data_IF_772099321547
#
_entry.id   IF_772099321547
#
_cell.length_a   1.000
_cell.length_b   1.000
_cell.length_c   1.000
_cell.angle_alpha   90.00
_cell.angle_beta   90.00
_cell.angle_gamma   90.00
#
_symmetry.space_group_name_H-M   'P 1'
#
loop_
_entity.id
_entity.type
_entity.pdbx_description
1 polymer ?
#
# COMPACT_ATOMS: atom_id res chain seq x y z
N UNK A 1 7.95 43.41 38.18
CA UNK A 1 7.46 42.12 38.19
C UNK A 1 6.33 41.63 37.00
N UNK A 2 6.58 41.45 35.66
CA UNK A 2 5.51 41.17 35.38
C UNK A 2 6.04 40.08 34.39
N UNK A 3 4.71 39.09 34.94
CA UNK A 3 4.94 37.51 34.22
C UNK A 3 4.32 37.47 32.64
N UNK A 4 4.76 36.29 32.32
CA UNK A 4 4.10 36.52 30.51
C UNK A 4 3.13 35.73 31.06
N UNK A 5 1.67 36.77 29.95
CA UNK A 5 0.53 36.15 30.04
C UNK A 5 0.44 34.29 29.56
N UNK A 6 -0.28 33.47 29.75
CA UNK A 6 -0.66 32.61 29.65
C UNK A 6 -1.65 32.35 28.78
N UNK A 7 -1.56 32.63 27.17
CA UNK A 7 -2.37 32.50 26.51
C UNK A 7 -3.30 30.95 26.28
N UNK A 8 -4.55 30.96 26.51
CA UNK A 8 -5.44 30.02 26.71
C UNK A 8 -6.22 28.74 25.67
N UNK A 9 -6.75 27.83 25.74
CA UNK A 9 -6.44 27.47 24.74
C UNK A 9 -6.79 27.64 22.96
N UNK A 10 -7.91 28.84 22.77
CA UNK A 10 -8.37 29.00 21.89
C UNK A 10 -7.81 30.55 21.18
N UNK A 11 -6.39 30.71 21.80
CA UNK A 11 -5.55 31.56 20.83
C UNK A 11 -5.76 31.60 19.89
N UNK A 12 -6.00 32.69 18.56
CA UNK A 12 -6.13 32.87 17.67
C UNK A 12 -5.00 32.21 16.83
N UNK A 13 -3.69 32.86 17.36
CA UNK A 13 -2.66 31.97 17.27
C UNK A 13 -1.94 30.61 17.18
N UNK A 14 -3.08 29.70 18.09
CA UNK A 14 -3.35 28.87 18.23
C UNK A 14 -4.23 27.68 17.09
N UNK A 15 -5.15 28.65 16.83
CA UNK A 15 -6.50 28.12 15.77
C UNK A 15 -5.23 27.89 14.60
N UNK A 16 -4.98 29.18 14.90
CA UNK A 16 -3.93 29.46 12.79
C UNK A 16 -2.99 28.34 12.57
N UNK A 17 -2.31 28.09 14.00
CA UNK A 17 -1.30 27.11 13.41
C UNK A 17 -1.62 25.87 13.05
N UNK A 18 -2.73 25.15 13.62
CA UNK A 18 -3.53 23.95 13.91
C UNK A 18 -4.10 24.55 12.33
N UNK A 19 -4.73 25.18 11.84
CA UNK A 19 -5.30 25.19 10.82
C UNK A 19 -4.00 25.29 9.13
N UNK A 20 -3.39 25.88 9.67
CA UNK A 20 -2.03 25.58 8.74
C UNK A 20 -1.48 23.92 8.62
N UNK A 21 -1.31 23.82 9.66
CA UNK A 21 -0.68 22.30 9.75
C UNK A 21 -1.67 21.34 9.52
N UNK A 22 -2.92 21.51 9.60
CA UNK A 22 -4.39 20.85 8.85
C UNK A 22 -4.20 20.80 7.23
N UNK A 23 -4.10 22.00 6.84
CA UNK A 23 -3.80 22.47 5.19
C UNK A 23 -2.80 21.69 5.07
N UNK A 24 -1.54 21.76 5.42
CA UNK A 24 -0.15 21.37 4.92
C UNK A 24 0.04 20.03 4.81
N UNK A 25 -0.83 19.22 5.64
CA UNK A 25 -1.59 17.70 5.06
C UNK A 25 -2.15 16.96 3.91
N UNK A 26 -2.75 18.05 4.12
CA UNK A 26 -4.08 17.81 2.62
C UNK A 26 -3.46 18.05 1.59
N UNK A 27 -2.58 19.07 1.76
CA UNK A 27 -1.32 19.42 0.44
C UNK A 27 -0.77 18.20 -0.53
N UNK A 28 0.11 17.39 0.98
CA UNK A 28 0.51 15.86 0.64
C UNK A 28 -0.35 15.37 0.33
N UNK A 29 -1.35 15.52 0.14
CA UNK A 29 -2.96 14.12 -0.06
C UNK A 29 -3.37 14.20 -1.47
N UNK A 30 -3.13 15.21 -2.15
CA UNK A 30 -3.64 15.75 -3.77
C UNK A 30 -5.04 15.97 -3.32
N UNK A 31 -5.78 16.54 -2.72
CA UNK A 31 -6.87 17.11 -2.82
C UNK A 31 -6.93 18.58 -2.49
N UNK A 32 -7.67 18.91 -4.01
CA UNK A 32 -7.60 20.19 -4.44
C UNK A 32 -8.68 21.10 -3.70
N UNK A 33 -9.55 20.99 -3.44
CA UNK A 33 -10.41 21.45 -2.41
C UNK A 33 -11.15 20.73 -1.47
N UNK A 34 -11.22 21.68 -0.56
CA UNK A 34 -12.14 21.31 0.87
C UNK A 34 -13.96 21.90 0.66
N UNK A 35 -14.48 20.90 0.54
CA UNK A 35 -16.39 21.07 0.50
C UNK A 35 -16.42 21.97 1.25
N UNK A 36 -17.35 23.13 0.95
CA UNK A 36 -17.98 24.54 1.39
C UNK A 36 -19.49 23.46 2.06
N UNK A 37 -19.62 23.75 3.11
CA UNK A 37 -20.88 23.80 3.59
C UNK A 37 -21.79 24.83 3.00
N UNK A 38 -23.06 23.91 2.27
CA UNK A 38 -23.93 24.92 1.71
C UNK A 38 -25.10 24.87 2.91
N UNK A 39 -25.54 26.08 3.12
CA UNK A 39 -26.39 26.12 3.94
C UNK A 39 -27.69 26.84 3.04
N UNK A 40 -28.93 25.61 3.08
CA UNK A 40 -30.27 25.95 2.28
C UNK A 40 -30.66 27.76 2.08
N UNK A 41 -31.07 28.20 0.84
CA UNK A 41 -31.50 29.33 0.80
C UNK A 41 -32.44 29.29 -0.56
N UNK A 42 -33.61 28.75 -0.80
CA UNK A 42 -35.08 29.05 -1.26
C UNK A 42 -34.63 29.90 -3.30
N UNK A 43 -34.97 28.86 -3.97
CA UNK A 43 -35.24 29.17 -5.29
C UNK A 43 -36.36 30.63 -5.77
N UNK A 44 -35.70 31.01 -6.35
CA UNK A 44 -37.11 31.40 -7.96
C UNK A 44 -35.98 31.80 -8.81
N UNK A 45 -37.12 32.71 -10.42
CA UNK A 45 -36.40 31.75 -11.64
C UNK A 45 -36.30 32.98 -12.58
N UNK A 46 -35.42 32.49 -13.43
CA UNK A 46 -35.71 33.28 -14.76
C UNK A 46 -35.66 32.64 -16.08
N UNK A 47 -36.05 32.72 -16.80
CA UNK A 47 -36.37 33.17 -18.41
C UNK A 47 -35.28 32.28 -19.23
N UNK A 48 -36.15 31.48 -20.12
CA UNK A 48 -35.91 31.53 -21.24
C UNK A 48 -34.87 30.80 -22.39
N UNK A 49 -33.95 30.66 -22.81
CA UNK A 49 -34.13 30.28 -24.27
C UNK A 49 -33.40 29.42 -25.44
N UNK A 50 -34.28 29.74 -26.30
CA UNK A 50 -34.17 28.41 -27.79
C UNK A 50 -33.73 27.54 -28.05
N UNK A 51 -34.21 26.12 -28.74
CA UNK A 51 -33.07 24.47 -28.97
C UNK A 51 -32.10 25.31 -29.88
N UNK A 52 -31.29 24.26 -29.76
CA UNK A 52 -30.14 24.08 -30.71
C UNK A 52 -30.45 22.89 -30.94
N UNK A 53 -30.19 22.20 -32.19
CA UNK A 53 -30.62 21.06 -33.30
C UNK A 53 -29.25 19.91 -32.23
N UNK A 54 -30.15 19.29 -32.24
CA UNK A 54 -29.33 17.65 -31.45
C UNK A 54 -28.56 16.97 -32.31
N UNK A 55 -27.21 17.21 -32.01
CA UNK A 55 -25.91 16.88 -33.00
C UNK A 55 -25.95 15.44 -32.03
N UNK A 56 -25.98 14.35 -33.17
CA UNK A 56 -26.21 12.76 -32.25
C UNK A 56 -24.67 12.75 -31.72
N UNK A 57 -24.56 12.37 -30.22
CA UNK A 57 -23.52 12.15 -29.82
C UNK A 57 -22.84 10.60 -30.39
N UNK A 58 -21.48 10.81 -30.29
CA UNK A 58 -21.12 9.74 -30.60
C UNK A 58 -21.22 8.22 -29.30
N UNK A 59 -21.31 7.15 -29.86
CA UNK A 59 -21.91 6.20 -28.98
C UNK A 59 -20.32 5.87 -27.85
N UNK A 60 -21.04 5.65 -26.75
CA UNK A 60 -19.44 5.36 -26.11
C UNK A 60 -18.60 4.53 -26.61
N UNK A 61 -16.93 4.72 -26.07
CA UNK A 61 -16.38 4.16 -26.46
C UNK A 61 -16.48 2.71 -25.51
N UNK A 62 -16.36 1.05 -26.04
CA UNK A 62 -16.09 0.70 -25.28
C UNK A 62 -15.26 0.38 -23.67
N UNK A 63 -15.42 0.59 -22.81
CA UNK A 63 -14.73 0.42 -21.49
C UNK A 63 -13.94 -0.84 -21.90
N UNK A 64 -12.26 -0.38 -21.49
CA UNK A 64 -11.43 -2.03 -21.73
C UNK A 64 -11.86 -2.55 -20.84
N UNK A 65 -12.75 -4.12 -21.24
CA UNK A 65 -13.44 -5.06 -20.68
C UNK A 65 -11.85 -5.78 -19.39
N UNK A 66 -12.36 -6.52 -18.58
CA UNK A 66 -11.23 -6.72 -17.19
C UNK A 66 -10.32 -8.09 -18.24
N UNK A 67 -9.16 -7.38 -18.01
CA UNK A 67 -8.57 -9.13 -18.82
C UNK A 67 -8.55 -10.22 -18.10
N UNK A 68 -8.55 -11.00 -19.18
CA UNK A 68 -8.94 -13.08 -18.82
C UNK A 68 -8.40 -12.76 -17.13
N UNK A 69 -9.78 -13.72 -15.87
CA UNK A 69 -9.16 -14.26 -15.25
C UNK A 69 -7.78 -15.25 -15.42
N UNK A 70 -6.46 -15.05 -14.36
CA UNK A 70 -5.39 -15.31 -14.33
C UNK A 70 -6.07 -17.21 -14.24
N UNK A 71 -5.48 -18.01 -14.84
CA UNK A 71 -5.70 -19.49 -14.47
C UNK A 71 -4.33 -20.13 -13.57
N UNK A 72 -4.05 -20.53 -12.75
CA UNK A 72 -2.94 -21.86 -12.15
C UNK A 72 -3.29 -22.61 -11.98
N UNK A 73 -2.52 -23.47 -12.95
CA UNK A 73 -2.74 -25.14 -12.18
C UNK A 73 -2.46 -25.43 -11.56
N UNK A 74 -3.05 -26.70 -10.77
CA UNK A 74 -2.87 -27.06 -9.10
C UNK A 74 -1.64 -27.57 -9.21
N UNK A 75 -0.91 -26.81 -8.03
CA UNK A 75 0.41 -27.83 -7.78
C UNK A 75 0.78 -27.88 -6.21
N UNK A 76 1.82 -28.14 -5.78
CA UNK A 76 2.66 -27.48 -4.67
C UNK A 76 2.85 -26.45 -4.73
N UNK A 77 3.17 -25.88 -3.48
CA UNK A 77 3.83 -24.37 -3.66
C UNK A 77 4.58 -23.55 -4.35
N UNK A 78 5.63 -24.47 -4.37
CA UNK A 78 6.56 -24.62 -4.98
C UNK A 78 6.03 -24.36 -6.86
N UNK A 79 5.60 -25.03 -7.47
CA UNK A 79 5.39 -25.24 -8.47
C UNK A 79 4.42 -24.21 -8.84
N UNK A 80 3.53 -23.87 -8.09
CA UNK A 80 2.75 -22.64 -8.01
C UNK A 80 3.32 -21.52 -7.81
N UNK A 81 4.30 -20.70 -7.25
CA UNK A 81 5.24 -20.19 -7.12
C UNK A 81 6.21 -19.77 -8.61
N UNK A 82 6.72 -20.72 -8.94
CA UNK A 82 7.16 -20.96 -9.97
C UNK A 82 6.42 -20.34 -11.82
N UNK A 83 4.93 -21.06 -11.45
CA UNK A 83 4.31 -20.57 -12.70
C UNK A 83 3.93 -18.94 -12.41
N UNK A 84 3.73 -18.45 -11.17
CA UNK A 84 3.57 -17.14 -11.13
C UNK A 84 4.48 -16.21 -11.85
N UNK A 85 5.70 -16.74 -11.80
CA UNK A 85 6.92 -15.95 -11.65
C UNK A 85 6.92 -16.09 -13.04
N UNK A 86 7.20 -17.41 -14.14
CA UNK A 86 6.85 -17.60 -15.09
C UNK A 86 5.91 -16.35 -15.70
N UNK A 87 4.71 -16.11 -15.32
CA UNK A 87 3.52 -15.61 -15.82
C UNK A 87 3.86 -14.13 -15.76
N UNK A 88 4.54 -13.80 -14.65
CA UNK A 88 4.84 -12.23 -14.21
C UNK A 88 5.58 -11.76 -15.18
N UNK A 89 6.86 -12.71 -15.50
CA UNK A 89 7.98 -12.59 -16.83
C UNK A 89 7.29 -12.25 -17.78
N UNK A 90 6.27 -12.66 -18.47
CA UNK A 90 5.73 -12.74 -19.42
C UNK A 90 4.57 -11.53 -19.62
N UNK A 91 4.26 -10.66 -18.51
CA UNK A 91 2.91 -10.47 -18.24
C UNK A 91 3.20 -8.96 -18.81
N UNK A 92 1.96 -8.24 -19.62
CA UNK A 92 1.99 -7.04 -20.45
C UNK A 92 0.75 -6.36 -19.96
N UNK A 93 -0.14 -6.97 -19.37
CA UNK A 93 -1.52 -6.72 -18.75
C UNK A 93 -1.17 -5.23 -18.18
N UNK A 94 -1.04 -4.51 -17.99
CA UNK A 94 -0.97 -3.16 -17.57
C UNK A 94 0.55 -1.93 -18.31
N UNK A 95 0.34 -0.77 -18.05
CA UNK A 95 1.23 0.32 -18.58
C UNK A 95 2.58 0.14 -17.84
N UNK A 96 3.07 -0.46 -16.83
CA UNK A 96 3.93 -0.84 -16.11
C UNK A 96 4.87 -1.67 -16.70
N UNK A 97 4.49 -2.46 -17.62
CA UNK A 97 5.49 -3.36 -18.79
C UNK A 97 6.46 -2.79 -19.80
N UNK A 98 6.25 -1.53 -20.12
CA UNK A 98 6.69 -0.97 -20.86
C UNK A 98 8.29 -0.03 -20.64
N UNK A 99 7.62 -0.07 -18.79
CA UNK A 99 9.55 1.19 -18.31
C UNK A 99 10.08 -0.48 -17.49
N UNK A 100 9.89 -1.39 -17.27
CA UNK A 100 10.49 -2.07 -16.48
C UNK A 100 11.71 -2.88 -17.15
N UNK A 101 12.89 -2.90 -16.19
CA UNK A 101 14.29 -3.73 -16.82
C UNK A 101 14.06 -4.94 -16.58
N UNK A 102 13.26 -5.47 -14.83
CA UNK A 102 12.51 -7.03 -14.61
C UNK A 102 11.95 -6.55 -13.68
N UNK A 103 11.17 -7.81 -14.35
CA UNK A 103 10.14 -7.95 -13.39
C UNK A 103 10.19 -8.52 -11.52
N UNK A 104 9.83 -8.03 -10.87
CA UNK A 104 10.13 -8.68 -9.23
C UNK A 104 8.98 -9.64 -8.38
N UNK A 105 8.54 -10.87 -8.98
CA UNK A 105 7.53 -11.65 -8.54
C UNK A 105 7.52 -11.64 -6.85
N UNK A 106 8.93 -11.56 -6.33
CA UNK A 106 8.86 -12.01 -5.31
C UNK A 106 9.70 -13.10 -4.77
N UNK A 107 10.50 -13.25 -3.30
CA UNK A 107 11.12 -14.37 -3.31
C UNK A 107 11.65 -14.60 -1.91
N UNK A 108 11.84 -15.48 -1.07
CA UNK A 108 11.88 -16.02 0.24
C UNK A 108 11.76 -17.70 0.33
N UNK A 109 11.21 -18.06 1.75
CA UNK A 109 11.13 -19.26 1.50
C UNK A 109 9.19 -19.68 1.49
N UNK A 110 9.63 -21.04 0.95
CA UNK A 110 8.40 -21.53 0.10
C UNK A 110 6.98 -22.09 1.03
N UNK A 111 7.07 -22.31 2.14
CA UNK A 111 6.70 -22.25 3.47
C UNK A 111 7.07 -21.09 4.63
N UNK A 112 6.56 -20.18 4.18
CA UNK A 112 7.01 -19.67 5.34
C UNK A 112 5.52 -18.86 6.08
N UNK A 113 6.14 -18.75 7.67
CA UNK A 113 5.39 -17.93 8.82
C UNK A 113 4.51 -16.97 8.40
N UNK A 114 5.34 -16.08 7.66
CA UNK A 114 5.03 -14.73 7.52
C UNK A 114 5.55 -14.43 6.32
N UNK A 115 4.28 -13.21 5.54
CA UNK A 115 4.62 -12.82 4.62
C UNK A 115 4.56 -11.57 4.53
N UNK A 116 5.88 -10.69 4.22
CA UNK A 116 5.98 -9.30 3.95
C UNK A 116 5.40 -8.69 2.46
N UNK A 117 4.71 -7.67 2.73
CA UNK A 117 3.78 -7.21 0.95
C UNK A 117 3.72 -5.73 1.21
N UNK A 118 4.63 -5.22 0.53
CA UNK A 118 4.86 -4.01 -0.24
C UNK A 118 4.17 -3.51 -1.34
N UNK A 119 4.76 -1.96 -1.95
CA UNK A 119 4.04 -1.32 -2.70
C UNK A 119 4.46 -2.07 -3.90
N UNK A 120 5.44 -1.72 -4.43
CA UNK A 120 5.99 -1.80 -5.78
C UNK A 120 7.55 -1.99 -6.02
N UNK A 121 8.19 -2.30 -7.01
CA UNK A 121 9.55 -2.15 -7.05
C UNK A 121 10.42 -0.78 -7.22
N UNK A 122 11.54 -0.87 -6.19
CA UNK A 122 12.04 0.59 -7.00
C UNK A 122 13.07 0.66 -7.73
N UNK A 123 13.79 1.60 -7.84
CA UNK A 123 15.25 1.25 -8.67
C UNK A 123 15.91 0.14 -8.78
N UNK A 124 16.74 0.10 -7.25
CA UNK A 124 17.43 -1.37 -7.49
C UNK A 124 16.73 -2.51 -7.93
N UNK A 125 15.51 -2.52 -6.85
CA UNK A 125 14.79 -4.25 -7.54
C UNK A 125 14.65 -4.46 -8.99
N UNK A 126 13.89 -3.04 -9.58
CA UNK A 126 13.82 -3.81 -11.16
C UNK A 126 15.66 -3.72 -12.10
N UNK A 127 16.63 -3.51 -11.23
CA UNK A 127 17.84 -3.69 -11.82
C UNK A 127 18.24 -4.70 -11.56
N UNK A 128 18.09 -5.19 -10.54
CA UNK A 128 18.30 -6.92 -9.90
C UNK A 128 17.24 -8.32 -9.84
N UNK A 129 15.69 -7.80 -10.45
CA UNK A 129 14.63 -8.44 -10.19
C UNK A 129 14.34 -8.81 -9.07
N UNK A 130 14.88 -8.38 -7.65
CA UNK A 130 15.14 -8.91 -6.30
C UNK A 130 13.74 -7.74 -5.29
N UNK A 131 12.80 -8.27 -4.56
CA UNK A 131 12.04 -7.30 -3.79
C UNK A 131 13.24 -7.07 -2.39
N UNK A 132 12.67 -5.52 -2.01
CA UNK A 132 13.27 -5.05 -1.22
C UNK A 132 14.92 -4.82 -1.18
N UNK A 133 15.62 -5.01 -2.55
CA UNK A 133 16.81 -4.93 -2.21
C UNK A 133 18.07 -3.74 -1.86
N UNK A 134 17.02 -2.55 -2.06
CA UNK A 134 17.23 -0.86 -1.79
C UNK A 134 17.75 -0.44 -0.22
N UNK A 135 17.37 0.97 0.01
CA UNK A 135 17.75 1.63 1.23
C UNK A 135 16.37 1.20 2.16
N UNK A 136 15.08 0.92 1.50
CA UNK A 136 14.02 0.34 1.88
C UNK A 136 14.13 -1.09 2.45
N UNK A 137 14.68 -1.76 1.54
CA UNK A 137 15.05 -3.95 1.78
C UNK A 137 15.96 -3.92 3.09
N UNK A 138 17.04 -2.89 2.92
CA UNK A 138 17.67 -2.87 4.40
C UNK A 138 17.06 -2.85 5.41
N UNK A 139 16.46 -2.05 5.70
CA UNK A 139 15.73 -1.74 6.90
C UNK A 139 14.54 -2.68 6.93
N UNK A 140 13.99 -2.85 5.70
CA UNK A 140 12.99 -4.30 6.35
C UNK A 140 13.99 -5.58 7.13
N UNK A 141 15.02 -5.87 6.23
CA UNK A 141 16.17 -7.22 6.89
C UNK A 141 16.20 -6.62 8.50
N UNK A 142 16.66 -5.56 8.54
CA UNK A 142 16.81 -5.11 10.34
C UNK A 142 15.36 -5.33 10.61
N UNK A 143 14.31 -4.83 10.37
CA UNK A 143 13.11 -5.35 10.93
C UNK A 143 13.27 -6.65 10.87
N UNK A 144 13.08 -7.51 9.85
CA UNK A 144 13.00 -8.68 9.85
C UNK A 144 14.21 -9.64 11.11
N UNK A 145 15.25 -8.91 11.37
CA UNK A 145 16.28 -9.46 12.23
C UNK A 145 16.16 -9.22 13.54
N UNK A 146 15.23 -8.14 14.01
CA UNK A 146 14.66 -7.50 15.12
C UNK A 146 13.62 -8.71 15.33
N UNK A 147 12.98 -9.20 14.82
CA UNK A 147 12.30 -10.46 15.00
C UNK A 147 12.93 -11.64 15.67
N UNK A 148 14.35 -12.02 15.20
CA UNK A 148 14.74 -12.97 15.36
C UNK A 148 14.28 -13.92 14.17
N UNK A 149 14.34 -13.46 13.24
CA UNK A 149 14.23 -14.05 11.76
C UNK A 149 15.46 -13.86 10.76
N UNK A 150 15.51 -14.46 10.40
CA UNK A 150 16.50 -14.28 8.93
C UNK A 150 15.44 -14.46 7.64
N UNK A 151 16.04 -13.18 6.75
CA UNK A 151 14.98 -13.52 5.36
C UNK A 151 14.60 -14.72 4.63
N UNK A 152 15.82 -15.09 4.54
CA UNK A 152 15.14 -16.99 3.90
C UNK A 152 14.34 -17.45 4.53
N UNK A 153 13.74 -17.33 5.93
CA UNK A 153 12.64 -17.70 6.85
C UNK A 153 11.41 -17.14 6.22
N UNK A 154 11.39 -16.13 5.64
CA UNK A 154 9.57 -15.46 4.93
C UNK A 154 9.91 -15.23 3.86
N UNK A 155 8.73 -14.91 3.25
CA UNK A 155 8.46 -14.70 1.90
C UNK A 155 8.38 -12.71 1.52
N UNK A 156 8.84 -12.22 0.96
CA UNK A 156 8.73 -10.99 0.66
C UNK A 156 8.30 -10.68 -0.90
N UNK A 157 7.06 -10.08 -0.51
CA UNK A 157 6.54 -9.49 -2.25
C UNK A 157 5.74 -8.62 -2.27
N UNK A 158 5.60 -7.54 -3.41
CA UNK A 158 4.72 -6.48 -3.48
C UNK A 158 3.52 -6.56 -4.42
N UNK A 159 2.80 -5.55 -4.51
CA UNK A 159 1.24 -5.47 -4.93
C UNK A 159 1.43 -5.73 -6.24
N UNK A 160 2.13 -4.59 -6.98
CA UNK A 160 2.84 -4.48 -8.30
C UNK A 160 3.98 -5.35 -8.35
N UNK A 161 4.23 -6.12 -9.60
CA UNK A 161 5.71 -6.40 -9.94
C UNK A 161 6.46 -5.80 -10.92
N UNK A 162 6.51 -4.93 -11.35
CA UNK A 162 6.77 -3.89 -12.46
C UNK A 162 7.01 -2.54 -11.53
N UNK A 163 8.37 -1.72 -11.71
CA UNK A 163 8.52 -0.64 -11.49
C UNK A 163 7.71 0.50 -11.87
N UNK A 164 6.99 1.53 -11.40
CA UNK A 164 6.34 2.71 -11.58
C UNK A 164 7.44 3.44 -12.05
N UNK A 165 7.14 4.09 -13.42
CA UNK A 165 7.78 5.62 -13.57
C UNK A 165 8.26 6.39 -12.28
N UNK A 166 9.28 6.88 -12.58
CA UNK A 166 9.64 7.89 -11.37
C UNK A 166 9.97 7.79 -9.89
N UNK A 167 9.55 5.96 -9.55
CA UNK A 167 9.14 5.09 -8.11
C UNK A 167 7.83 5.69 -7.84
N UNK A 168 6.80 6.53 -8.58
CA UNK A 168 5.07 6.92 -8.20
C UNK A 168 4.67 5.85 -8.00
N UNK A 169 3.52 6.16 -7.19
CA UNK A 169 2.39 5.22 -6.36
C UNK A 169 1.96 4.52 -7.72
N UNK A 170 1.66 3.08 -7.49
CA UNK A 170 1.03 2.65 -9.00
C UNK A 170 -0.76 2.85 -8.41
N UNK A 171 -0.62 3.27 -9.98
CA UNK A 171 -2.31 3.76 -10.30
C UNK A 171 -3.32 2.67 -10.05
N UNK A 172 -4.49 2.84 -9.93
CA UNK A 172 -5.58 1.94 -9.42
C UNK A 172 -5.59 0.43 -10.56
N UNK A 173 -5.86 0.52 -12.00
CA UNK A 173 -5.57 0.17 -12.97
C UNK A 173 -4.46 -1.16 -12.70
N UNK A 174 -3.26 -0.16 -12.68
CA UNK A 174 -1.78 -0.90 -12.59
C UNK A 174 -1.51 -2.09 -11.37
N UNK A 175 -2.62 -1.45 -10.20
CA UNK A 175 -2.64 -1.99 -9.08
C UNK A 175 -4.13 -3.83 -8.98
N UNK A 176 -5.01 -3.60 -10.09
CA UNK A 176 -6.10 -3.92 -9.94
C UNK A 176 -5.19 -5.33 -11.20
N UNK A 177 -4.85 -4.63 -12.34
CA UNK A 177 -4.31 -5.97 -13.12
C UNK A 177 -2.96 -7.06 -12.79
N UNK A 178 -2.17 -6.36 -11.58
CA UNK A 178 -1.14 -7.11 -10.65
C UNK A 178 -1.60 -8.22 -9.83
N UNK A 179 -2.84 -7.52 -9.17
CA UNK A 179 -3.39 -7.77 -7.45
C UNK A 179 -2.89 -9.74 -7.83
N UNK A 180 -4.20 -10.31 -9.00
CA UNK A 180 -4.33 -11.56 -8.79
C UNK A 180 -3.12 -12.22 -8.40
N UNK A 181 -1.82 -12.07 -9.30
CA UNK A 181 -0.47 -12.60 -8.88
C UNK A 181 0.19 -12.75 -7.21
N UNK A 182 -0.75 -11.57 -7.15
CA UNK A 182 -0.03 -11.68 -5.07
C UNK A 182 -1.20 -12.22 -4.81
N UNK A 183 -2.34 -12.48 -4.88
CA UNK A 183 -3.41 -13.18 -4.45
C UNK A 183 -3.30 -14.78 -4.36
N UNK A 184 -2.44 -15.23 -5.63
CA UNK A 184 -2.25 -17.06 -6.05
C UNK A 184 -1.07 -16.86 -5.10
N UNK A 185 0.07 -16.04 -4.97
CA UNK A 185 1.12 -16.28 -3.96
C UNK A 185 0.56 -16.61 -2.52
N UNK A 186 -0.27 -15.75 -2.31
CA UNK A 186 -0.59 -16.12 -0.69
C UNK A 186 -1.25 -16.88 -0.07
N UNK A 187 -2.34 -17.65 -1.42
CA UNK A 187 -3.05 -18.74 -1.75
C UNK A 187 -2.07 -19.96 -1.54
N UNK A 188 -1.03 -19.87 -2.20
CA UNK A 188 -0.29 -20.60 -2.43
C UNK A 188 1.24 -21.12 -1.26
N UNK A 189 0.97 -20.01 -0.84
CA UNK A 189 2.14 -19.82 0.74
C UNK A 189 1.40 -20.18 1.65
N UNK A 190 -0.46 -20.19 1.75
CA UNK A 190 -0.54 -19.74 3.00
C UNK A 190 0.01 -19.67 4.43
N UNK A 191 0.40 -18.71 4.45
CA UNK A 191 1.04 -18.03 5.42
C UNK A 191 -0.07 -18.04 6.84
N UNK A 192 0.92 -18.27 8.14
CA UNK A 192 0.18 -18.35 9.10
C UNK A 192 0.12 -16.46 9.32
N UNK A 193 0.69 -15.99 9.15
CA UNK A 193 0.43 -13.88 9.20
C UNK A 193 0.61 -13.43 7.84
N UNK A 194 0.12 -12.28 7.42
CA UNK A 194 0.74 -11.49 6.80
C UNK A 194 1.08 -10.09 7.50
N UNK A 195 2.24 -9.50 6.96
CA UNK A 195 2.20 -8.09 7.24
C UNK A 195 2.72 -7.39 6.01
N UNK A 196 1.70 -5.74 5.65
CA UNK A 196 1.28 -5.33 4.15
C UNK A 196 2.19 -4.16 5.39
N UNK A 197 3.12 -3.32 4.14
CA UNK A 197 3.91 -2.42 4.15
C UNK A 197 3.25 -1.13 4.02
N UNK A 198 2.74 -0.12 4.27
CA UNK A 198 2.22 1.02 3.64
C UNK A 198 0.79 1.08 2.94
N UNK A 199 0.20 2.13 2.43
CA UNK A 199 -1.00 2.72 2.34
C UNK A 199 -1.28 1.69 1.29
N UNK A 200 -0.77 1.11 0.09
CA UNK A 200 -1.03 0.44 -1.15
C UNK A 200 -1.29 -0.36 -0.89
N UNK A 201 -0.61 -1.35 -0.40
CA UNK A 201 -1.13 -2.66 0.06
C UNK A 201 -2.04 -3.11 0.90
N UNK A 202 -2.39 -2.07 1.84
CA UNK A 202 -3.64 -2.07 2.80
C UNK A 202 -4.76 -1.92 1.97
N UNK A 203 -4.73 -0.80 0.93
CA UNK A 203 -5.77 -0.85 0.75
C UNK A 203 -6.40 -1.80 -0.73
N UNK A 204 -5.31 -2.02 -1.55
CA UNK A 204 -5.31 -3.57 -2.29
C UNK A 204 -5.98 -4.76 -1.44
N UNK A 205 -5.45 -4.96 -0.19
CA UNK A 205 -5.86 -6.11 0.71
C UNK A 205 -7.45 -6.14 0.99
N UNK A 206 -7.62 -4.50 1.31
CA UNK A 206 -8.97 -4.61 2.21
C UNK A 206 -9.86 -4.34 0.88
N UNK A 207 -9.96 -3.87 -0.06
CA UNK A 207 -10.55 -3.62 -1.30
C UNK A 207 -11.25 -2.07 -1.02
N UNK A 208 -10.47 -1.41 0.12
CA UNK A 208 -11.22 0.08 0.64
C UNK A 208 -10.09 0.66 0.02
N UNK A 209 -10.17 1.96 -1.16
CA UNK A 209 -9.27 2.80 -1.60
C UNK A 209 -9.13 4.08 -0.50
N UNK A 210 -10.11 4.35 0.18
CA UNK A 210 -9.86 5.03 2.15
C UNK A 210 -9.07 4.81 2.98
N UNK A 211 -8.85 3.11 2.60
CA UNK A 211 -8.05 2.59 4.06
C UNK A 211 -7.04 3.66 4.35
N UNK A 212 -6.88 4.35 5.55
CA UNK A 212 -5.71 4.86 6.22
C UNK A 212 -4.59 4.41 6.88
N UNK A 213 -3.55 4.41 6.64
CA UNK A 213 -2.53 3.50 6.97
C UNK A 213 -1.79 3.91 8.89
N UNK A 214 -2.04 5.39 9.07
CA UNK A 214 -1.74 6.08 10.21
C UNK A 214 -2.78 5.43 11.20
N UNK A 215 -3.82 4.96 10.90
CA UNK A 215 -5.37 4.53 11.64
C UNK A 215 -5.29 3.19 11.99
N UNK A 216 -4.90 2.65 10.76
CA UNK A 216 -5.45 0.84 10.71
C UNK A 216 -3.71 -0.01 11.28
N UNK A 217 -2.86 0.56 11.27
CA UNK A 217 -1.21 -0.09 11.22
C UNK A 217 -1.74 -0.88 13.03
N UNK A 218 -0.96 -2.21 13.10
CA UNK A 218 -0.82 -2.48 14.44
C UNK A 218 -2.51 -3.32 14.71
N UNK A 219 -3.57 -2.75 13.63
CA UNK A 219 -4.91 -3.58 13.84
C UNK A 219 -5.19 -5.19 13.47
N UNK A 220 -4.73 -6.33 14.04
CA UNK A 220 -5.56 -7.15 13.52
C UNK A 220 -6.81 -7.35 12.69
N UNK A 221 -6.42 -7.56 11.24
CA UNK A 221 -7.33 -8.05 10.54
C UNK A 221 -7.01 -9.86 10.03
N UNK A 222 -8.07 -9.87 9.03
CA UNK A 222 -8.08 -11.05 8.32
C UNK A 222 -8.31 -11.05 6.48
N UNK A 223 -7.30 -11.53 6.19
CA UNK A 223 -7.44 -11.51 4.58
C UNK A 223 -8.07 -13.49 4.08
N UNK A 224 -9.28 -13.82 3.81
CA UNK A 224 -9.21 -14.88 3.25
C UNK A 224 -8.99 -16.10 4.17
N UNK A 225 -9.21 -15.89 5.49
CA UNK A 225 -8.75 -16.42 6.28
C UNK A 225 -7.31 -16.40 7.18
N UNK A 226 -6.47 -15.62 6.43
CA UNK A 226 -5.16 -15.55 7.19
C UNK A 226 -5.06 -14.49 7.39
N UNK A 227 -4.43 -14.36 9.22
CA UNK A 227 -4.13 -13.29 9.90
C UNK A 227 -3.50 -12.04 8.76
N UNK A 228 -3.54 -10.93 9.38
CA UNK A 228 -2.84 -10.09 8.50
C UNK A 228 -3.20 -8.83 9.57
N UNK A 229 -1.81 -7.79 9.85
CA UNK A 229 -1.44 -7.32 10.69
C UNK A 229 -0.70 -5.82 9.17
N UNK A 230 -1.30 -4.61 8.43
CA UNK A 230 -0.64 -3.40 8.51
C UNK A 230 0.06 -2.75 9.13
N UNK A 231 1.35 -2.06 8.80
CA UNK A 231 2.36 -1.17 9.69
C UNK A 231 2.88 -0.23 8.63
N UNK A 232 3.60 0.53 8.75
CA UNK A 232 4.31 1.71 7.96
C UNK A 232 5.28 0.83 7.21
N UNK A 233 5.43 1.66 5.62
CA UNK A 233 6.50 0.68 4.96
C UNK A 233 7.61 1.68 5.60
N UNK A 234 9.09 0.67 4.59
CA UNK A 234 10.17 1.59 5.25
C UNK A 234 10.65 2.60 5.13
N UNK A 235 10.21 2.98 3.56
CA UNK A 235 10.80 4.44 3.02
C UNK A 235 10.03 5.63 3.73
N UNK A 236 8.90 5.21 4.44
CA UNK A 236 8.34 6.16 5.38
C UNK A 236 9.09 6.52 6.77
N UNK A 237 9.23 5.36 7.50
CA UNK A 237 10.56 5.21 8.22
C UNK A 237 11.48 5.50 8.86
N UNK A 238 12.35 5.32 7.37
CA UNK A 238 13.23 6.46 6.93
C UNK A 238 13.32 7.67 6.92
N UNK A 239 12.39 8.40 6.80
CA UNK A 239 12.21 10.06 6.82
C UNK A 239 11.56 9.98 7.79
N UNK A 240 11.07 9.16 8.70
CA UNK A 240 10.33 9.52 10.16
C UNK A 240 10.54 8.52 10.98
N UNK A 241 12.01 8.99 11.59
CA UNK A 241 12.78 8.57 12.86
C UNK A 241 11.88 8.16 14.00
N UNK A 242 11.00 9.17 14.70
CA UNK A 242 9.81 8.60 15.18
C UNK A 242 9.18 7.71 15.37
N UNK A 243 8.68 7.55 14.14
CA UNK A 243 7.61 6.70 13.85
C UNK A 243 8.17 4.86 13.69
N UNK A 244 9.13 4.75 14.20
CA UNK A 244 10.12 3.38 13.89
C UNK A 244 9.45 2.84 15.71
N UNK A 245 9.47 3.16 16.11
CA UNK A 245 8.59 2.39 17.65
C UNK A 245 7.51 2.20 17.69
N UNK A 246 6.53 2.82 16.37
CA UNK A 246 5.18 2.03 16.05
C UNK A 246 5.38 1.14 15.48
N UNK A 247 6.34 1.27 14.17
CA UNK A 247 6.30 -0.08 13.16
C UNK A 247 6.75 -1.22 14.38
N UNK A 248 7.99 -1.33 15.38
CA UNK A 248 8.03 -1.78 16.04
C UNK A 248 6.85 -3.22 16.94
N UNK A 249 6.39 -1.64 17.59
CA UNK A 249 4.72 -2.36 18.39
C UNK A 249 4.11 -3.38 17.63
N UNK A 250 3.97 -2.74 16.00
CA UNK A 250 3.34 -4.07 14.90
C UNK A 250 4.08 -5.42 15.19
N UNK A 251 4.80 -5.24 14.42
CA UNK A 251 5.76 -6.51 14.33
C UNK A 251 5.49 -7.26 15.82
N UNK A 252 5.84 -6.62 16.89
CA UNK A 252 5.50 -7.68 17.45
C UNK A 252 3.98 -8.45 18.01
N UNK A 253 3.03 -7.11 17.28
CA UNK A 253 1.61 -7.77 17.41
C UNK A 253 1.78 -9.03 16.09
N UNK A 254 2.87 -8.73 14.85
CA UNK A 254 2.75 -10.22 14.15
C UNK A 254 3.66 -11.36 14.82
N UNK A 255 4.29 -11.25 15.74
CA UNK A 255 5.27 -11.77 16.77
C UNK A 255 3.67 -12.70 17.32
N UNK A 256 3.29 -11.82 17.94
CA UNK A 256 2.15 -12.34 18.81
C UNK A 256 1.34 -13.25 18.49
N UNK A 257 0.90 -13.35 17.17
CA UNK A 257 -0.21 -14.19 16.23
C UNK A 257 0.65 -15.53 16.02
N UNK A 258 1.78 -15.21 15.98
CA UNK A 258 3.22 -16.81 16.04
C UNK A 258 2.92 -17.26 17.25
N UNK A 259 3.01 -17.05 18.54
CA UNK A 259 2.81 -17.10 19.86
C UNK A 259 4.39 -17.31 20.43
N UNK A 260 4.85 -15.63 19.60
CA UNK A 260 6.23 -16.01 19.77
C UNK A 260 6.38 -14.55 20.46
N UNK A 261 7.97 -14.50 20.88
CA UNK A 261 7.98 -13.18 22.33
C UNK A 261 9.15 -12.64 20.54
N UNK A 262 9.00 -11.13 21.21
CA UNK A 262 10.32 -10.77 20.48
C UNK A 262 11.59 -11.13 21.47
N UNK A 263 12.76 -11.16 20.55
CA UNK A 263 14.17 -11.32 20.90
C UNK A 263 14.05 -9.93 21.92
N UNK A 264 14.76 -10.08 23.48
CA UNK A 264 15.01 -9.23 24.05
C UNK A 264 16.42 -8.60 23.58
N UNK A 265 16.48 -7.52 23.76
CA UNK A 265 17.73 -6.53 23.78
C UNK A 265 18.71 -6.65 24.22
N UNK A 266 19.99 -7.47 23.47
CA UNK A 266 20.92 -7.89 24.12
C UNK A 266 21.51 -9.04 24.77
N UNK A 267 20.74 -10.00 23.86
CA UNK A 267 21.43 -11.55 23.74
C UNK A 267 22.55 -11.73 22.16
#
# INVERSE_FOLDING_TARGET
MTGPSREGPDSPARLYSQLRQLLELEVGSGVAFAPRHQQDAAAEPESAAAPVPSAASPSPAPSPGLPPALEFAPGNASERLAAVAQAVAACQRCGLCKGRNNTVPGEGNVLPEIVFVGEGPGFEEDQSGRPFVGADGQLLDRMIGAMGLARSQVFIANVVKCRPPGNRAPEADEIAACLPYLEEQLAALSPKVICSLGAVPLRALSGDPRAGITRLRGQQREWRGIPWIPTFHPSYLLRNEPAKKFAWLDLQAVLAVLGREAPRRGA
#
